data_IF_583342983316
#
_entry.id   IF_583342983316
#
_cell.length_a   1.000
_cell.length_b   1.000
_cell.length_c   1.000
_cell.angle_alpha   90.00
_cell.angle_beta   90.00
_cell.angle_gamma   90.00
#
_symmetry.space_group_name_H-M   'P 1'
#
loop_
_entity.id
_entity.type
_entity.pdbx_description
1 polymer ?
#
# COMPACT_ATOMS: atom_id res chain seq x y z
N UNK A 1 0.55 9.48 29.49
CA UNK A 1 0.40 10.90 29.67
C UNK A 1 0.28 11.25 28.01
N UNK A 2 1.01 12.08 27.66
CA UNK A 2 0.99 12.71 26.23
C UNK A 2 0.52 12.17 25.30
N UNK A 3 0.54 10.91 25.00
CA UNK A 3 0.28 10.30 23.63
C UNK A 3 -1.49 9.47 24.19
N UNK A 4 -2.18 9.55 25.26
CA UNK A 4 -3.21 9.59 25.75
C UNK A 4 -4.14 10.84 25.62
N UNK A 5 -3.17 11.92 25.63
CA UNK A 5 -3.89 13.35 25.56
C UNK A 5 -4.55 13.17 24.07
N UNK A 6 -3.04 13.06 22.80
CA UNK A 6 -3.59 12.93 21.49
C UNK A 6 -4.70 11.86 21.05
N UNK A 7 -4.45 10.52 21.74
CA UNK A 7 -5.55 9.65 21.71
C UNK A 7 -6.65 10.06 21.90
N UNK A 8 -7.28 10.73 22.96
CA UNK A 8 -8.54 11.62 23.23
C UNK A 8 -8.79 13.10 22.18
N UNK A 9 -7.61 13.63 21.66
CA UNK A 9 -8.24 14.58 20.59
C UNK A 9 -8.61 13.49 19.59
N UNK A 10 -7.98 12.69 18.75
CA UNK A 10 -8.43 12.10 17.88
C UNK A 10 -9.22 11.30 17.71
N UNK A 11 -10.07 10.68 19.19
CA UNK A 11 -11.14 10.20 19.85
C UNK A 11 -12.31 10.94 18.79
N UNK A 12 -12.17 12.45 19.36
CA UNK A 12 -13.29 13.26 19.07
C UNK A 12 -14.19 12.98 19.18
N UNK A 13 -15.85 13.47 18.85
CA UNK A 13 -17.32 12.72 18.41
C UNK A 13 -17.20 11.15 18.05
N UNK A 14 -16.20 10.36 17.73
CA UNK A 14 -16.35 9.15 16.80
C UNK A 14 -16.78 8.36 18.14
N UNK A 15 -17.96 7.71 17.64
CA UNK A 15 -18.54 6.48 18.75
C UNK A 15 -18.39 4.72 18.10
N UNK A 16 -18.44 4.79 17.09
CA UNK A 16 -18.24 3.15 16.34
C UNK A 16 -16.38 2.47 16.92
N UNK A 17 -16.99 0.97 16.97
CA UNK A 17 -15.86 0.35 17.26
C UNK A 17 -14.50 0.35 16.22
N UNK A 18 -14.75 0.35 15.17
CA UNK A 18 -13.98 0.39 14.14
C UNK A 18 -12.97 2.35 14.13
N UNK A 19 -13.83 3.15 14.14
CA UNK A 19 -13.05 4.14 14.53
C UNK A 19 -11.81 4.25 15.62
N UNK A 20 -12.32 3.87 17.15
CA UNK A 20 -11.64 3.76 17.98
C UNK A 20 -10.37 3.05 17.82
N UNK A 21 -10.83 1.58 17.18
CA UNK A 21 -9.52 0.71 16.57
C UNK A 21 -8.42 1.18 15.87
N UNK A 22 -9.14 1.86 14.66
CA UNK A 22 -8.33 3.15 13.84
C UNK A 22 -7.62 4.11 14.48
N UNK A 23 -8.33 4.70 15.51
CA UNK A 23 -7.39 5.60 16.15
C UNK A 23 -6.23 5.11 17.05
N UNK A 24 -6.60 4.01 18.29
CA UNK A 24 -5.92 2.64 18.86
C UNK A 24 -4.46 2.80 17.82
N UNK A 25 -4.69 1.93 16.57
CA UNK A 25 -3.56 1.69 15.57
C UNK A 25 -2.86 2.82 15.19
N UNK A 26 -3.27 3.97 14.79
CA UNK A 26 -2.59 5.03 14.72
C UNK A 26 -1.85 5.62 15.68
N UNK A 27 -2.28 5.58 17.10
CA UNK A 27 -1.16 6.25 18.08
C UNK A 27 -0.48 4.85 18.43
N UNK A 28 -0.63 3.74 18.44
CA UNK A 28 0.65 2.73 18.43
C UNK A 28 1.80 2.89 17.21
N UNK A 29 1.22 3.38 15.67
CA UNK A 29 2.35 3.66 14.54
C UNK A 29 3.22 4.87 15.29
N UNK A 30 2.80 6.06 15.42
CA UNK A 30 3.41 7.17 16.50
C UNK A 30 4.51 6.67 17.60
N UNK A 31 3.91 5.91 18.55
CA UNK A 31 4.61 4.95 19.52
C UNK A 31 5.51 4.60 19.09
N UNK A 32 5.41 3.58 17.86
CA UNK A 32 6.61 3.19 17.25
C UNK A 32 8.00 3.73 17.24
N UNK A 33 7.44 5.24 16.43
CA UNK A 33 8.14 6.03 15.73
C UNK A 33 8.85 6.91 16.12
N UNK A 34 7.93 6.90 18.12
CA UNK A 34 8.41 7.92 18.99
C UNK A 34 9.67 7.12 19.54
N UNK A 35 9.57 5.71 19.96
CA UNK A 35 10.40 4.79 20.56
C UNK A 35 12.21 4.79 19.19
N UNK A 36 11.28 4.63 18.16
CA UNK A 36 12.58 4.56 17.41
C UNK A 36 13.22 5.94 17.34
N UNK A 37 12.68 7.00 17.46
CA UNK A 37 13.86 8.33 17.28
C UNK A 37 14.62 8.60 18.84
N UNK A 38 13.61 7.92 20.00
CA UNK A 38 14.25 7.95 21.34
C UNK A 38 15.29 7.13 21.38
N UNK A 39 15.92 6.48 20.51
CA UNK A 39 16.97 5.54 20.95
C UNK A 39 18.26 5.86 20.81
N UNK A 40 19.34 6.10 21.95
CA UNK A 40 20.85 7.14 21.86
C UNK A 40 20.23 8.31 22.32
N UNK A 41 19.13 8.81 22.51
CA UNK A 41 19.14 10.32 23.09
C UNK A 41 19.00 10.28 25.03
N UNK A 42 19.68 11.14 25.53
CA UNK A 42 20.09 11.34 26.69
C UNK A 42 18.75 11.60 28.08
N UNK A 43 18.13 12.81 27.12
CA UNK A 43 16.64 13.07 27.95
C UNK A 43 15.89 12.93 26.35
N UNK A 44 14.75 12.12 27.58
CA UNK A 44 13.45 12.16 26.96
C UNK A 44 12.18 12.71 27.39
N UNK A 45 12.10 13.56 28.38
CA UNK A 45 11.28 14.45 28.72
C UNK A 45 10.98 15.93 28.93
N UNK A 46 12.47 16.17 27.86
CA UNK A 46 12.03 17.48 26.84
C UNK A 46 11.90 17.59 25.79
N UNK A 47 11.61 15.91 25.09
CA UNK A 47 11.28 16.08 24.13
C UNK A 47 12.99 16.38 22.79
N UNK A 48 13.87 16.56 23.35
CA UNK A 48 15.05 17.35 21.92
C UNK A 48 15.07 16.15 21.12
N UNK A 49 15.11 14.99 21.44
CA UNK A 49 15.29 13.54 20.21
C UNK A 49 14.46 14.06 19.04
N UNK A 50 13.69 14.67 19.40
CA UNK A 50 12.58 15.09 17.62
C UNK A 50 13.34 15.96 16.93
N UNK A 51 14.62 16.85 17.15
CA UNK A 51 15.34 17.86 16.28
C UNK A 51 16.02 16.82 15.65
N UNK A 52 16.53 15.48 15.56
CA UNK A 52 16.90 14.49 15.44
C UNK A 52 16.83 14.50 14.06
N UNK A 53 16.07 15.00 13.06
CA UNK A 53 15.82 15.09 11.40
C UNK A 53 16.30 13.47 10.66
N UNK A 54 17.28 13.56 10.94
CA UNK A 54 18.16 12.58 10.02
C UNK A 54 17.51 10.97 10.65
N UNK A 55 17.01 10.60 11.76
CA UNK A 55 16.88 10.02 12.17
C UNK A 55 15.24 9.35 11.51
N UNK A 56 14.32 10.73 11.08
CA UNK A 56 12.96 10.22 10.21
C UNK A 56 13.70 9.46 8.54
N UNK A 57 14.79 9.53 8.22
CA UNK A 57 15.25 8.94 6.92
C UNK A 57 15.71 7.46 7.83
N UNK A 58 16.31 7.19 8.48
CA UNK A 58 16.54 5.89 9.26
C UNK A 58 15.21 5.20 9.77
N UNK A 59 14.29 5.55 10.44
CA UNK A 59 13.13 5.06 10.13
C UNK A 59 12.36 4.49 8.98
N UNK A 60 12.53 5.51 7.97
CA UNK A 60 12.06 5.15 6.88
C UNK A 60 12.68 3.73 5.93
N UNK A 61 13.86 3.88 6.23
CA UNK A 61 15.15 2.65 6.25
C UNK A 61 14.83 1.39 7.06
N UNK A 62 14.45 1.70 8.13
CA UNK A 62 13.94 0.65 9.12
C UNK A 62 12.93 -0.18 8.37
N UNK A 63 11.41 0.72 8.24
CA UNK A 63 10.70 0.08 7.79
C UNK A 63 10.54 -0.40 6.29
N UNK A 64 11.19 0.11 5.69
CA UNK A 64 11.51 -1.14 4.36
C UNK A 64 12.37 -2.04 5.03
N UNK A 65 13.34 -2.58 5.63
CA UNK A 65 14.31 -3.68 5.82
C UNK A 65 13.28 -4.69 6.86
N UNK A 66 12.07 -4.14 7.29
CA UNK A 66 10.96 -4.64 7.90
C UNK A 66 9.96 -5.52 6.53
N UNK A 67 9.88 -5.19 5.66
CA UNK A 67 9.26 -5.31 4.55
C UNK A 67 8.06 -4.43 4.02
N UNK A 68 7.86 -3.49 4.70
CA UNK A 68 6.33 -2.62 4.86
C UNK A 68 6.60 -2.02 2.93
N UNK A 69 5.54 -2.31 2.21
CA UNK A 69 5.18 -1.57 1.58
C UNK A 69 5.09 -0.08 1.46
N UNK A 70 5.66 0.63 0.33
CA UNK A 70 5.78 2.28 -0.07
C UNK A 70 4.38 2.80 0.63
N UNK A 71 3.45 1.97 -0.07
CA UNK A 71 1.75 3.01 0.52
C UNK A 71 1.86 2.92 1.82
N UNK A 72 2.13 1.55 2.98
CA UNK A 72 2.15 1.40 4.28
C UNK A 72 3.02 2.35 4.78
N UNK A 73 4.45 2.76 4.69
CA UNK A 73 5.21 3.93 5.01
C UNK A 73 4.97 5.27 4.85
N UNK A 74 4.68 5.45 3.71
CA UNK A 74 4.09 6.92 3.67
C UNK A 74 2.53 6.96 4.07
N UNK A 75 1.62 6.33 4.38
CA UNK A 75 0.60 6.46 5.61
C UNK A 75 1.14 6.23 7.16
N UNK A 76 1.97 5.66 7.55
CA UNK A 76 2.96 5.71 8.76
C UNK A 76 3.43 6.82 8.94
N UNK A 77 4.29 7.38 7.86
CA UNK A 77 4.73 9.33 8.07
C UNK A 77 3.49 10.12 7.90
N UNK A 78 2.20 9.73 7.34
CA UNK A 78 1.35 10.73 7.21
C UNK A 78 0.97 10.88 8.74
N UNK A 79 0.74 9.80 9.73
CA UNK A 79 0.18 9.39 10.68
C UNK A 79 1.16 10.40 11.70
N UNK A 80 2.69 10.54 11.74
CA UNK A 80 3.45 10.87 12.55
C UNK A 80 3.55 12.48 11.99
N UNK A 81 3.21 12.99 11.00
CA UNK A 81 3.35 14.35 10.64
C UNK A 81 1.99 15.15 11.01
N UNK A 82 0.57 14.25 11.02
CA UNK A 82 -0.37 14.60 12.47
C UNK A 82 -0.21 15.21 13.24
N UNK A 83 0.70 13.63 13.82
CA UNK A 83 0.91 13.94 15.66
C UNK A 83 1.82 14.98 15.44
N UNK A 84 3.03 15.23 14.74
CA UNK A 84 4.26 16.56 14.86
C UNK A 84 3.45 17.77 14.72
N UNK A 85 2.55 18.26 13.69
CA UNK A 85 1.60 19.13 13.85
C UNK A 85 0.48 19.36 15.21
N UNK A 86 0.25 18.22 15.72
CA UNK A 86 -0.74 18.52 17.16
C UNK A 86 0.68 19.10 18.07
N UNK A 87 1.30 18.09 18.00
CA UNK A 87 2.35 18.67 19.27
C UNK A 87 3.07 20.04 19.26
N UNK A 88 3.07 20.44 17.80
CA UNK A 88 3.32 22.02 17.55
C UNK A 88 2.59 23.07 18.43
N UNK A 89 1.25 22.35 17.83
CA UNK A 89 0.03 23.36 18.64
C UNK A 89 -0.31 23.13 19.98
N UNK A 90 0.19 21.72 20.54
CA UNK A 90 0.21 21.57 22.42
C UNK A 90 0.82 21.28 22.42
N UNK A 91 2.15 21.56 22.76
CA UNK A 91 3.46 20.90 23.35
C UNK A 91 2.82 20.58 24.59
N UNK A 92 3.90 19.62 25.62
CA UNK A 92 3.87 19.39 26.60
C UNK A 92 4.42 20.18 27.73
N UNK A 93 4.05 20.43 28.62
CA UNK A 93 4.33 21.79 29.55
C UNK A 93 5.80 21.85 29.63
N UNK A 94 6.48 20.72 29.86
CA UNK A 94 8.17 20.43 29.59
C UNK A 94 8.62 20.21 28.21
N UNK A 95 8.40 20.73 27.24
CA UNK A 95 8.86 20.85 25.97
C UNK A 95 9.64 21.87 25.72
N UNK A 96 11.09 21.81 25.52
CA UNK A 96 11.80 22.85 25.44
C UNK A 96 12.56 23.04 23.76
N UNK A 97 11.47 22.49 22.53
CA UNK A 97 11.55 22.75 21.94
C UNK A 97 10.73 23.88 20.96
N UNK A 98 11.72 24.90 20.54
CA UNK A 98 11.16 26.13 19.78
C UNK A 98 10.32 25.26 18.29
N UNK A 99 9.59 26.11 18.00
CA UNK A 99 8.62 26.43 16.78
C UNK A 99 9.23 26.21 15.50
N UNK A 100 10.87 26.57 15.60
CA UNK A 100 11.31 26.05 14.24
C UNK A 100 12.15 24.95 14.00
N UNK A 101 11.98 24.18 15.34
CA UNK A 101 12.88 22.83 15.68
C UNK A 101 11.87 22.18 15.38
N UNK A 102 10.52 22.46 15.55
CA UNK A 102 9.05 21.77 15.12
C UNK A 102 8.95 21.68 13.65
N UNK A 103 9.04 23.00 12.86
CA UNK A 103 8.92 23.23 11.82
C UNK A 103 10.23 22.31 10.91
N UNK A 104 11.13 22.00 11.39
CA UNK A 104 12.35 21.18 10.51
C UNK A 104 11.94 19.91 10.62
N UNK A 105 11.69 19.22 11.76
CA UNK A 105 11.02 18.01 11.84
C UNK A 105 9.55 17.82 10.88
N UNK A 106 8.86 18.43 11.01
CA UNK A 106 7.84 18.99 9.82
C UNK A 106 8.18 18.29 8.19
N UNK A 107 9.32 19.40 8.24
CA UNK A 107 9.76 19.59 6.57
C UNK A 107 10.55 17.96 6.37
N UNK A 108 11.47 17.17 7.41
CA UNK A 108 11.90 15.98 7.75
C UNK A 108 10.83 14.76 6.96
N UNK A 109 9.79 15.06 7.53
CA UNK A 109 8.95 13.86 7.28
C UNK A 109 7.83 14.28 6.13
N UNK A 110 7.44 15.34 5.59
CA UNK A 110 7.35 16.12 4.89
C UNK A 110 8.20 15.55 3.52
N UNK A 111 9.63 15.65 3.54
CA UNK A 111 10.20 15.43 2.30
C UNK A 111 10.85 13.77 2.45
N UNK A 112 10.42 13.17 3.09
CA UNK A 112 10.37 11.68 3.29
C UNK A 112 8.97 11.16 2.43
N UNK A 113 7.67 11.90 2.66
CA UNK A 113 6.40 11.37 2.00
C UNK A 113 6.73 11.78 0.96
N UNK A 114 7.06 12.88 0.24
CA UNK A 114 7.50 13.39 -1.10
C UNK A 114 8.39 12.47 -1.93
N UNK A 115 9.26 12.05 -1.60
CA UNK A 115 10.26 11.60 -2.14
C UNK A 115 9.69 9.92 -2.14
N UNK A 116 8.92 9.26 -1.32
CA UNK A 116 7.88 8.22 -1.33
C UNK A 116 7.16 8.05 -2.48
N UNK A 117 6.44 9.18 -2.59
CA UNK A 117 5.32 9.43 -3.41
C UNK A 117 6.09 9.40 -5.28
N UNK A 118 7.03 10.25 -5.21
CA UNK A 118 7.84 10.23 -6.36
C UNK A 118 8.64 8.85 -6.51
N UNK A 119 8.82 7.78 -5.64
CA UNK A 119 8.94 6.51 -5.96
C UNK A 119 7.93 5.45 -6.76
N UNK A 120 6.71 5.54 -5.95
CA UNK A 120 5.39 5.22 -6.48
C UNK A 120 4.96 5.75 -7.86
N UNK A 121 5.03 6.73 -7.93
CA UNK A 121 5.04 7.32 -9.66
C UNK A 121 6.03 6.70 -10.82
N UNK A 122 7.25 6.58 -10.30
CA UNK A 122 8.46 6.27 -10.97
C UNK A 122 7.77 4.75 -11.53
N UNK A 123 7.53 3.63 -10.62
CA UNK A 123 6.97 2.56 -10.50
C UNK A 123 6.30 2.03 -11.18
N UNK A 124 4.75 2.97 -10.67
CA UNK A 124 3.49 3.14 -11.56
C UNK A 124 4.01 3.44 -13.06
N UNK A 125 4.65 4.48 -13.66
CA UNK A 125 4.74 4.59 -15.14
C UNK A 125 5.49 3.85 -15.79
N UNK A 126 6.21 2.75 -14.81
CA UNK A 126 7.09 1.60 -15.03
C UNK A 126 6.05 0.49 -15.35
N UNK A 127 5.26 0.28 -15.03
CA UNK A 127 4.25 -1.20 -14.71
C UNK A 127 3.12 -0.66 -15.93
N UNK A 128 2.93 0.34 -15.88
CA UNK A 128 2.28 1.38 -16.98
C UNK A 128 2.59 0.92 -18.72
N UNK A 129 3.66 1.24 -18.48
CA UNK A 129 4.88 0.82 -19.94
C UNK A 129 5.36 -0.18 -19.91
N UNK A 130 5.37 -1.51 -18.95
CA UNK A 130 5.06 -2.71 -19.00
C UNK A 130 3.53 -3.36 -19.75
N UNK A 131 2.15 -2.44 -19.24
CA UNK A 131 1.54 -2.79 -19.59
C UNK A 131 0.58 -2.30 -21.04
N UNK A 132 1.48 -1.32 -21.59
CA UNK A 132 1.75 -0.89 -22.62
C UNK A 132 2.18 -1.94 -24.25
N UNK A 133 2.24 -2.84 -23.52
CA UNK A 133 2.40 -4.01 -24.65
C UNK A 133 0.53 -4.26 -25.23
N UNK A 134 -0.03 -3.65 -25.67
CA UNK A 134 -1.41 -3.82 -26.02
C UNK A 134 -1.14 -4.84 -27.15
N UNK A 135 -2.15 -6.03 -26.90
CA UNK A 135 -2.22 -6.93 -27.96
C UNK A 135 -3.21 -6.19 -28.77
N UNK A 136 -2.48 -6.47 -30.19
CA UNK A 136 -2.92 -5.69 -31.58
C UNK A 136 -3.90 -6.60 -31.27
N UNK A 137 -5.02 -5.20 -32.21
CA UNK A 137 -6.31 -5.85 -32.36
C UNK A 137 -6.29 -6.85 -34.08
N UNK A 138 -5.24 -6.91 -34.41
CA UNK A 138 -5.24 -8.25 -35.06
C UNK A 138 -4.81 -9.32 -34.41
N UNK A 139 -4.23 -9.54 -33.52
CA UNK A 139 -3.66 -10.61 -32.22
C UNK A 139 -5.07 -11.15 -31.72
N UNK A 140 -5.70 -10.39 -31.23
CA UNK A 140 -6.96 -10.55 -30.48
C UNK A 140 -7.97 -11.58 -31.35
N UNK A 141 -8.23 -10.70 -32.83
CA UNK A 141 -9.21 -11.16 -33.41
C UNK A 141 -8.72 -12.59 -33.86
N UNK A 142 -7.39 -12.70 -34.24
CA UNK A 142 -6.82 -14.04 -34.67
C UNK A 142 -7.00 -15.12 -33.79
N UNK A 143 -6.78 -14.71 -32.28
CA UNK A 143 -7.01 -15.94 -30.57
C UNK A 143 -8.88 -16.02 -30.69
N UNK A 144 -9.86 -14.79 -30.90
CA UNK A 144 -11.12 -14.89 -31.35
C UNK A 144 -11.21 -16.23 -32.42
N UNK A 145 -10.96 -15.72 -33.55
CA UNK A 145 -11.25 -16.83 -34.61
C UNK A 145 -10.60 -18.05 -34.11
N UNK A 146 -9.35 -18.40 -33.78
CA UNK A 146 -9.12 -20.06 -33.31
C UNK A 146 -9.69 -20.43 -32.32
N UNK A 147 -10.11 -19.69 -31.32
CA UNK A 147 -11.06 -20.16 -29.83
C UNK A 147 -12.51 -20.45 -30.85
N UNK A 148 -13.28 -19.78 -31.78
CA UNK A 148 -14.31 -19.97 -32.20
C UNK A 148 -14.63 -21.44 -33.01
N UNK A 149 -13.00 -21.87 -33.23
CA UNK A 149 -13.01 -22.76 -34.52
C UNK A 149 -12.84 -24.09 -33.60
N UNK A 150 -12.03 -24.13 -32.66
CA UNK A 150 -11.49 -25.18 -31.84
C UNK A 150 -12.36 -25.58 -30.05
N UNK A 151 -13.42 -24.71 -29.91
CA UNK A 151 -14.16 -24.80 -28.73
C UNK A 151 -14.93 -25.97 -29.48
N UNK A 152 -16.15 -25.96 -30.38
CA UNK A 152 -16.69 -26.75 -30.76
C UNK A 152 -16.38 -28.21 -31.41
N UNK A 153 -15.26 -28.17 -31.97
CA UNK A 153 -14.17 -29.47 -32.25
C UNK A 153 -14.17 -30.50 -30.54
N UNK A 154 -13.32 -29.41 -29.94
CA UNK A 154 -13.03 -30.19 -28.03
C UNK A 154 -14.53 -30.18 -27.80
N UNK A 155 -15.70 -29.71 -27.69
CA UNK A 155 -16.71 -30.44 -26.74
C UNK A 155 -17.41 -31.75 -27.73
N UNK A 156 -17.13 -31.44 -29.22
CA UNK A 156 -17.84 -33.03 -29.88
C UNK A 156 -17.01 -34.13 -29.12
N UNK A 157 -15.15 -33.88 -29.00
CA UNK A 157 -14.23 -34.98 -28.68
C UNK A 157 -15.07 -35.35 -27.44
N UNK A 158 -15.40 -34.27 -26.37
CA UNK A 158 -15.52 -34.68 -24.75
C UNK A 158 -16.89 -35.20 -24.70
N UNK A 159 -17.96 -35.33 -25.78
CA UNK A 159 -19.24 -35.63 -25.28
C UNK A 159 -18.97 -37.42 -25.78
N UNK A 160 -18.05 -37.46 -26.76
CA UNK A 160 -17.66 -39.00 -26.98
C UNK A 160 -16.81 -39.93 -25.66
N UNK A 161 -15.63 -38.57 -25.35
CA UNK A 161 -14.97 -39.49 -24.73
C UNK A 161 -14.85 -38.49 -23.45
N UNK A 162 -15.53 -38.63 -22.37
CA UNK A 162 -15.82 -37.79 -21.03
C UNK A 162 -14.56 -37.54 -19.97
N UNK A 163 -13.93 -38.64 -20.00
CA UNK A 163 -13.07 -38.59 -19.00
C UNK A 163 -11.45 -38.42 -19.42
N UNK A 164 -11.36 -38.16 -20.67
CA UNK A 164 -9.91 -37.21 -21.18
C UNK A 164 -9.61 -36.09 -20.72
N UNK A 165 -8.82 -35.78 -19.70
CA UNK A 165 -9.02 -34.37 -18.96
C UNK A 165 -7.74 -33.68 -20.30
N UNK A 166 -7.23 -34.45 -21.05
CA UNK A 166 -6.00 -33.46 -21.66
C UNK A 166 -7.26 -32.69 -22.95
N UNK A 167 -8.32 -33.16 -23.32
CA UNK A 167 -9.12 -32.29 -24.13
C UNK A 167 -9.75 -31.76 -22.78
N UNK A 168 -10.12 -31.76 -22.03
CA UNK A 168 -10.89 -31.06 -20.78
C UNK A 168 -10.16 -30.11 -20.35
N UNK A 169 -8.62 -30.23 -20.41
CA UNK A 169 -7.69 -29.08 -20.24
C UNK A 169 -7.77 -27.70 -21.17
N UNK A 170 -7.94 -28.33 -22.59
CA UNK A 170 -7.67 -27.46 -23.23
C UNK A 170 -9.07 -26.48 -23.81
N UNK A 171 -10.05 -27.31 -23.59
CA UNK A 171 -11.04 -26.59 -23.58
C UNK A 171 -11.41 -25.54 -22.68
N UNK A 172 -10.84 -25.44 -21.78
CA UNK A 172 -10.89 -24.89 -20.63
C UNK A 172 -10.38 -23.55 -21.54
N UNK A 173 -8.70 -23.92 -21.72
CA UNK A 173 -7.49 -23.40 -21.99
C UNK A 173 -8.07 -22.12 -22.99
N UNK A 174 -8.83 -22.76 -24.50
CA UNK A 174 -9.78 -21.94 -25.23
C UNK A 174 -10.69 -21.03 -24.65
N UNK A 175 -11.29 -21.61 -23.99
CA UNK A 175 -12.49 -21.00 -23.33
C UNK A 175 -12.54 -19.54 -22.65
N UNK A 176 -11.25 -20.02 -21.58
CA UNK A 176 -10.54 -19.02 -20.83
C UNK A 176 -10.12 -17.98 -21.75
N UNK A 177 -9.22 -18.05 -22.73
CA UNK A 177 -8.87 -16.87 -24.23
C UNK A 177 -9.90 -16.20 -24.68
N UNK A 178 -10.87 -16.91 -24.75
CA UNK A 178 -11.87 -16.71 -25.49
C UNK A 178 -12.41 -15.57 -24.92
N UNK A 179 -12.88 -15.83 -23.62
CA UNK A 179 -13.32 -15.07 -22.30
C UNK A 179 -12.57 -13.45 -22.63
N UNK A 180 -11.47 -13.67 -22.17
CA UNK A 180 -10.44 -12.98 -22.18
C UNK A 180 -9.88 -12.27 -23.34
N UNK A 181 -10.19 -12.87 -24.33
CA UNK A 181 -10.33 -11.52 -25.92
C UNK A 181 -12.04 -10.90 -26.00
N UNK A 182 -12.71 -11.22 -25.48
CA UNK A 182 -14.02 -10.42 -25.61
C UNK A 182 -14.05 -9.34 -24.41
N UNK A 183 -13.98 -9.92 -23.26
CA UNK A 183 -14.49 -8.96 -22.15
C UNK A 183 -12.88 -8.29 -21.42
N UNK A 184 -12.04 -8.77 -21.45
CA UNK A 184 -11.10 -8.08 -21.18
C UNK A 184 -10.56 -9.00 -19.66
N UNK A 185 -11.42 -9.81 -19.41
CA UNK A 185 -11.50 -10.60 -17.65
C UNK A 185 -10.32 -11.17 -17.74
N UNK A 186 -9.61 -10.73 -16.24
CA UNK A 186 -8.33 -11.23 -15.89
C UNK A 186 -8.02 -12.78 -15.29
N UNK A 187 -7.27 -13.27 -15.82
CA UNK A 187 -6.94 -14.76 -15.18
C UNK A 187 -7.69 -15.23 -13.54
N UNK A 188 -7.74 -14.31 -12.69
CA UNK A 188 -8.10 -14.73 -11.42
C UNK A 188 -9.43 -14.78 -11.76
N UNK A 189 -10.63 -14.24 -12.39
CA UNK A 189 -12.05 -14.75 -12.58
C UNK A 189 -12.02 -15.29 -13.13
N UNK A 190 -11.16 -16.16 -14.16
CA UNK A 190 -11.43 -17.24 -14.92
C UNK A 190 -11.08 -18.26 -14.31
N UNK A 191 -10.06 -18.51 -12.93
CA UNK A 191 -9.94 -19.63 -12.64
C UNK A 191 -11.00 -19.56 -11.31
N UNK A 192 -11.80 -18.82 -11.06
CA UNK A 192 -12.92 -19.10 -10.04
C UNK A 192 -14.39 -20.02 -10.77
N UNK A 193 -13.76 -20.06 -12.31
CA UNK A 193 -15.32 -20.74 -13.00
C UNK A 193 -14.97 -22.01 -13.57
N UNK A 194 -13.86 -23.03 -12.74
CA UNK A 194 -13.45 -24.20 -12.58
C UNK A 194 -13.60 -24.69 -11.25
#
# INVERSE_FOLDING_TARGET
EYLDDYRTFLRGLHKSKKQIDNVASKVMRIRRFLNFMAVGALQLWDWSFLTRTERVMEWVGHLRRCGKKVTTITFYLRNVYSFIRYFKETPPPHCRLKGSQLTAALRAVLRCISALLRYVSVHQMKVEAKQMRVISVADLNLCGQRCRDAIPQLLERLEKEPTDHKVRYRFFGYLAAFISSIDGHRTGVIANMT
#
